data_IF_139116443680
#
_entry.id   IF_139116443680
#
_cell.length_a   1.000
_cell.length_b   1.000
_cell.length_c   1.000
_cell.angle_alpha   90.00
_cell.angle_beta   90.00
_cell.angle_gamma   90.00
#
_symmetry.space_group_name_H-M   'P 1'
#
loop_
_entity.id
_entity.type
_entity.pdbx_description
1 polymer ?
#
# COMPACT_ATOMS: atom_id res chain seq x y z
N UNK A 1 17.24 1.95 -8.06
CA UNK A 1 16.16 1.97 -7.73
C UNK A 1 14.85 1.72 -8.16
N UNK A 2 13.56 1.41 -7.59
CA UNK A 2 12.80 0.69 -8.27
C UNK A 2 12.06 2.08 -9.36
N UNK A 3 11.67 2.72 -9.08
CA UNK A 3 11.09 4.06 -9.70
C UNK A 3 12.23 4.39 -11.19
N UNK A 4 13.11 4.13 -11.18
CA UNK A 4 14.56 5.03 -12.12
C UNK A 4 14.56 3.41 -12.93
N UNK A 5 14.45 2.36 -12.83
CA UNK A 5 13.63 0.84 -13.57
C UNK A 5 12.40 1.07 -14.61
N UNK A 6 11.09 1.28 -13.92
CA UNK A 6 10.37 1.96 -14.50
C UNK A 6 10.41 2.93 -15.22
N UNK A 7 10.97 4.00 -14.82
CA UNK A 7 11.14 5.43 -15.95
C UNK A 7 11.65 4.94 -17.32
N UNK A 8 13.20 3.89 -17.25
CA UNK A 8 13.56 3.53 -18.27
C UNK A 8 12.62 2.49 -19.36
N UNK A 9 11.90 1.51 -18.61
CA UNK A 9 10.96 0.76 -19.66
C UNK A 9 10.03 1.61 -20.11
N UNK A 10 9.71 2.95 -19.57
CA UNK A 10 8.55 3.58 -19.97
C UNK A 10 9.17 4.14 -21.37
N UNK A 11 10.78 4.75 -21.38
CA UNK A 11 11.27 5.38 -22.36
C UNK A 11 11.75 3.96 -23.43
N UNK A 12 11.55 3.14 -22.97
CA UNK A 12 11.48 2.13 -23.96
C UNK A 12 10.39 1.96 -24.34
N UNK A 13 9.32 2.72 -24.32
CA UNK A 13 7.89 2.71 -24.76
C UNK A 13 7.39 0.95 -24.29
N UNK A 14 7.38 0.45 -23.28
CA UNK A 14 7.17 -0.72 -22.48
C UNK A 14 5.94 -0.35 -21.71
N UNK A 15 4.88 -1.31 -21.74
CA UNK A 15 3.99 -1.07 -20.73
C UNK A 15 4.72 -2.17 -18.97
N UNK A 16 3.83 -1.13 -18.13
CA UNK A 16 4.63 -1.27 -16.91
C UNK A 16 3.29 -1.50 -15.66
N UNK A 17 4.00 -2.72 -14.86
CA UNK A 17 3.48 -2.82 -13.60
C UNK A 17 4.09 -2.81 -12.95
N UNK A 18 3.83 -2.60 -11.42
CA UNK A 18 4.27 -2.29 -10.76
C UNK A 18 3.96 -2.87 -9.41
N UNK A 19 4.99 -3.53 -8.54
CA UNK A 19 4.47 -3.97 -7.10
C UNK A 19 4.56 -2.87 -5.83
N UNK A 20 3.70 -3.60 -4.87
CA UNK A 20 3.67 -2.74 -4.01
C UNK A 20 4.78 -2.03 -3.00
N UNK A 21 5.06 -1.13 -2.49
CA UNK A 21 4.31 -0.03 -3.21
C UNK A 21 5.13 0.80 -4.23
N UNK A 22 4.31 1.42 -4.90
CA UNK A 22 4.81 1.55 -6.78
C UNK A 22 5.83 2.60 -6.50
N UNK A 23 6.08 3.27 -5.40
CA UNK A 23 7.27 4.30 -5.52
C UNK A 23 7.46 3.95 -3.99
N UNK A 24 9.06 4.87 -3.63
CA UNK A 24 9.24 4.98 -2.25
C UNK A 24 8.28 6.73 -1.50
N UNK A 25 8.04 7.19 -2.66
CA UNK A 25 6.81 8.45 -2.08
C UNK A 25 6.14 8.86 -3.24
N UNK A 26 5.47 9.58 -3.35
CA UNK A 26 4.12 10.22 -4.48
C UNK A 26 4.50 10.79 -4.98
N UNK A 27 5.31 11.65 -4.64
CA UNK A 27 6.68 12.82 -5.99
C UNK A 27 6.68 11.61 -7.23
N UNK A 28 7.43 10.36 -6.60
CA UNK A 28 7.46 9.36 -7.31
C UNK A 28 6.67 8.98 -8.33
N UNK A 29 5.42 8.66 -7.79
CA UNK A 29 4.47 8.10 -8.28
C UNK A 29 3.73 9.20 -9.35
N UNK A 30 3.59 10.57 -9.24
CA UNK A 30 3.60 11.33 -9.92
C UNK A 30 4.17 11.69 -11.09
N UNK A 31 5.67 11.36 -11.03
CA UNK A 31 6.50 11.17 -12.30
C UNK A 31 6.56 10.14 -13.01
N UNK A 32 6.41 9.24 -12.62
CA UNK A 32 6.01 7.73 -13.30
C UNK A 32 4.86 8.42 -14.24
N UNK A 33 3.53 8.61 -13.98
CA UNK A 33 2.59 8.60 -14.25
C UNK A 33 2.33 9.38 -15.58
N UNK A 34 3.49 10.53 -15.43
CA UNK A 34 3.17 11.49 -16.58
C UNK A 34 4.60 10.98 -17.23
N UNK A 35 5.39 10.14 -17.23
CA UNK A 35 6.40 9.32 -18.25
C UNK A 35 5.17 8.13 -19.18
N UNK A 36 4.09 8.19 -18.35
CA UNK A 36 3.87 6.54 -18.94
C UNK A 36 2.70 7.22 -19.62
N UNK A 37 2.89 8.76 -20.39
CA UNK A 37 1.77 9.14 -21.63
C UNK A 37 1.93 8.49 -22.77
N UNK A 38 0.60 8.03 -22.91
CA UNK A 38 0.37 6.85 -24.29
C UNK A 38 0.60 5.08 -23.76
N UNK A 39 1.31 4.94 -22.96
CA UNK A 39 1.61 3.49 -21.99
C UNK A 39 0.68 3.51 -21.04
N UNK A 40 0.26 2.02 -21.18
CA UNK A 40 -0.49 1.18 -19.63
C UNK A 40 0.47 1.23 -18.60
N UNK A 41 0.09 1.90 -17.46
CA UNK A 41 0.84 1.53 -15.96
C UNK A 41 0.13 0.52 -15.10
N UNK A 42 0.06 -0.04 -14.68
CA UNK A 42 -0.49 -0.34 -13.18
C UNK A 42 0.34 -0.64 -11.96
N UNK A 43 -0.07 0.26 -11.45
CA UNK A 43 0.81 0.08 -9.63
C UNK A 43 -0.43 -0.92 -9.02
N UNK A 44 -0.10 -2.02 -8.56
CA UNK A 44 -0.61 -3.63 -8.40
C UNK A 44 -0.83 -2.81 -6.60
N UNK A 45 -1.99 -3.37 -5.74
CA UNK A 45 -2.37 -3.88 -4.87
C UNK A 45 -2.82 -5.65 -4.83
N UNK A 46 -1.88 -6.14 -4.60
CA UNK A 46 -2.43 -7.77 -4.37
C UNK A 46 -3.32 -8.18 -3.66
N UNK A 47 -3.60 -7.36 -2.08
CA UNK A 47 -4.64 -7.82 -1.07
C UNK A 47 -5.94 -7.24 -2.09
N UNK A 48 -6.45 -5.95 -3.23
CA UNK A 48 -7.71 -5.86 -3.44
C UNK A 48 -7.98 -6.80 -4.51
N UNK A 49 -6.93 -8.08 -5.06
CA UNK A 49 -7.72 -8.58 -6.05
C UNK A 49 -8.23 -9.95 -4.93
N UNK A 50 -8.42 -9.81 -4.03
CA UNK A 50 -9.15 -11.10 -2.60
C UNK A 50 -10.85 -11.13 -3.27
N UNK A 51 -11.68 -12.18 -3.71
CA UNK A 51 -12.58 -12.04 -4.14
C UNK A 51 -14.03 -11.72 -2.66
N UNK A 52 -13.14 -11.58 -1.32
CA UNK A 52 -13.82 -11.22 0.14
C UNK A 52 -13.75 -9.51 -0.45
N UNK A 53 -13.34 -8.83 -1.39
CA UNK A 53 -12.95 -7.69 -1.72
C UNK A 53 -13.93 -7.03 -1.97
N UNK A 54 -13.98 -7.63 -3.69
CA UNK A 54 -15.34 -6.94 -4.41
C UNK A 54 -16.81 -7.07 -3.56
N UNK A 55 -16.91 -8.37 -2.72
CA UNK A 55 -18.16 -8.43 -2.51
C UNK A 55 -18.32 -7.96 -1.26
N UNK A 56 -17.44 -7.39 -0.26
CA UNK A 56 -17.55 -6.45 0.77
C UNK A 56 -17.86 -5.34 0.27
N UNK A 57 -17.12 -4.56 -0.82
CA UNK A 57 -17.12 -3.25 -1.51
C UNK A 57 -18.69 -3.26 -2.11
N UNK A 58 -18.97 -4.05 -2.63
CA UNK A 58 -20.57 -4.20 -3.50
C UNK A 58 -21.30 -4.38 -2.00
N UNK A 59 -21.41 -4.92 -1.00
CA UNK A 59 -22.16 -4.72 0.16
C UNK A 59 -22.18 -3.69 1.12
N UNK A 60 -21.12 -2.87 1.41
CA UNK A 60 -21.03 -1.44 1.46
C UNK A 60 -21.54 -0.54 0.78
N UNK A 61 -21.70 -0.53 -0.21
CA UNK A 61 -21.69 0.78 -1.31
C UNK A 61 -23.43 1.17 -0.89
N UNK A 62 -23.94 0.29 -0.80
CA UNK A 62 -25.34 0.71 -0.35
C UNK A 62 -26.24 1.05 1.26
N UNK A 63 -24.71 1.03 2.04
CA UNK A 63 -24.74 1.34 3.31
C UNK A 63 -24.10 2.43 3.77
N UNK A 64 -24.93 2.88 5.10
CA UNK A 64 -24.31 4.00 6.12
C UNK A 64 -23.38 3.28 7.16
N UNK A 65 -22.17 3.94 6.80
CA UNK A 65 -20.79 3.12 7.77
C UNK A 65 -20.34 4.22 8.64
N UNK A 66 -20.96 3.91 10.08
CA UNK A 66 -20.65 4.82 11.20
C UNK A 66 -19.63 4.31 11.87
N UNK A 67 -18.68 3.56 11.86
CA UNK A 67 -17.65 3.15 12.30
C UNK A 67 -16.89 1.47 11.93
N UNK A 68 -15.39 1.70 12.22
CA UNK A 68 -14.41 1.00 11.67
C UNK A 68 -13.31 0.43 12.96
N UNK A 69 -12.96 -0.97 12.24
CA UNK A 69 -11.38 -1.08 13.07
C UNK A 69 -10.49 -1.66 12.39
N UNK A 70 -9.39 -1.15 12.08
CA UNK A 70 -8.60 -2.39 11.77
C UNK A 70 -7.68 -3.07 12.65
N UNK A 71 -7.69 -4.06 12.68
CA UNK A 71 -6.41 -4.92 13.38
C UNK A 71 -5.62 -5.74 12.29
N UNK A 72 -4.41 -5.02 12.18
CA UNK A 72 -3.30 -5.93 11.17
C UNK A 72 -2.39 -6.07 11.89
N UNK A 73 -2.26 -7.37 12.69
CA UNK A 73 -1.12 -8.18 13.47
C UNK A 73 -0.01 -8.93 12.63
N UNK A 74 1.24 -8.92 12.63
CA UNK A 74 2.17 -10.16 12.09
C UNK A 74 3.23 -9.95 13.09
N UNK A 75 3.70 -11.45 12.85
CA UNK A 75 5.08 -11.40 13.68
C UNK A 75 6.15 -11.24 12.65
N UNK A 76 6.99 -10.30 12.78
CA UNK A 76 8.19 -9.73 12.08
C UNK A 76 9.08 -11.07 12.17
N UNK A 77 9.66 -11.78 12.83
CA UNK A 77 10.32 -12.94 13.03
C UNK A 77 10.01 -13.91 12.44
N UNK A 78 8.67 -13.99 12.26
CA UNK A 78 8.43 -15.51 11.45
C UNK A 78 7.42 -14.89 9.72
N UNK A 79 7.50 -13.83 9.52
CA UNK A 79 7.45 -13.43 7.81
C UNK A 79 8.13 -12.31 7.31
N UNK A 80 9.09 -11.77 8.51
CA UNK A 80 10.08 -10.96 7.47
C UNK A 80 11.67 -11.72 7.95
N UNK A 81 12.21 -12.64 7.96
CA UNK A 81 13.55 -13.27 9.10
C UNK A 81 14.54 -12.53 8.36
N UNK A 82 15.40 -11.93 9.22
CA UNK A 82 16.81 -10.87 8.99
C UNK A 82 16.34 -9.70 7.66
N UNK A 83 15.19 -9.10 7.85
CA UNK A 83 14.98 -8.24 6.74
C UNK A 83 15.31 -6.79 7.99
N UNK A 84 16.45 -6.68 8.06
CA UNK A 84 17.01 -5.47 9.00
C UNK A 84 16.65 -4.33 8.07
N UNK A 85 16.62 -3.98 6.90
CA UNK A 85 16.06 -2.62 6.07
C UNK A 85 14.75 -2.26 5.70
N UNK A 86 13.83 -3.40 6.31
CA UNK A 86 11.92 -2.90 6.77
C UNK A 86 12.79 -1.75 8.25
N UNK A 87 13.72 -2.09 9.12
CA UNK A 87 13.60 -1.01 10.35
C UNK A 87 14.54 -0.01 10.44
N UNK A 88 15.07 0.28 8.71
CA UNK A 88 15.91 1.14 8.77
C UNK A 88 15.56 2.84 8.24
N UNK A 89 15.93 3.22 8.24
CA UNK A 89 15.41 4.65 7.24
C UNK A 89 15.22 4.84 6.27
N UNK A 90 13.36 4.98 5.46
CA UNK A 90 12.64 4.94 4.46
C UNK A 90 12.41 3.19 4.18
N UNK A 91 12.34 2.37 5.41
CA UNK A 91 12.32 0.93 5.20
C UNK A 91 10.88 1.03 5.13
N UNK A 92 9.91 1.83 5.45
CA UNK A 92 8.44 1.50 5.92
C UNK A 92 8.13 0.56 7.41
N UNK A 93 8.82 -0.08 7.60
CA UNK A 93 8.34 -0.76 8.93
C UNK A 93 7.35 -1.41 8.98
N UNK A 94 6.84 -1.20 9.86
CA UNK A 94 4.92 -2.14 10.14
C UNK A 94 4.22 -1.59 8.88
N UNK A 95 4.31 -0.53 7.95
CA UNK A 95 3.66 -0.26 6.62
C UNK A 95 3.94 -1.05 5.53
N UNK A 96 5.14 -1.82 5.65
CA UNK A 96 5.27 -3.14 4.25
C UNK A 96 3.90 -3.79 4.12
N UNK A 97 3.33 -3.95 5.61
CA UNK A 97 2.50 -5.26 6.01
C UNK A 97 1.00 -4.15 6.09
N UNK A 98 1.13 -3.59 6.67
CA UNK A 98 -0.41 -2.46 7.01
C UNK A 98 -1.00 -1.92 5.54
N UNK A 99 0.02 -1.26 4.51
CA UNK A 99 -0.53 -0.67 2.96
C UNK A 99 -0.89 -1.82 2.57
N UNK A 100 -1.32 -3.08 2.77
CA UNK A 100 -2.51 -4.00 2.37
C UNK A 100 -3.25 -3.96 2.58
N UNK A 101 -3.57 -3.34 4.16
CA UNK A 101 -4.64 -3.54 4.77
C UNK A 101 -5.39 -2.41 4.12
N UNK A 102 -4.33 -0.71 4.08
CA UNK A 102 -5.16 0.55 3.60
C UNK A 102 -5.39 0.23 2.31
N UNK A 103 -4.84 -0.68 0.96
CA UNK A 103 -4.92 -0.99 0.16
C UNK A 103 -6.69 -1.80 -0.38
N UNK A 104 -7.00 -2.09 0.62
CA UNK A 104 -8.38 -2.89 0.23
C UNK A 104 -9.27 -1.81 1.23
N UNK A 105 -8.89 -0.74 2.13
CA UNK A 105 -9.78 -0.55 2.83
C UNK A 105 -10.10 1.08 1.48
N UNK A 106 -8.85 1.18 1.34
CA UNK A 106 -9.50 2.34 -0.03
C UNK A 106 -10.41 2.14 -1.50
N UNK A 107 -10.67 0.72 -1.56
CA UNK A 107 -11.20 -0.07 -2.50
C UNK A 107 -12.53 -0.31 -1.96
N UNK A 108 -12.55 -0.78 -0.94
CA UNK A 108 -14.08 -1.29 -0.01
C UNK A 108 -14.86 -0.46 0.28
N UNK A 109 -14.77 0.93 0.67
CA UNK A 109 -15.08 2.49 0.87
C UNK A 109 -15.65 3.30 -0.12
N UNK A 110 -16.73 3.60 0.73
CA UNK A 110 -17.69 3.95 -0.96
C UNK A 110 -17.08 5.81 -0.75
N UNK A 111 -16.78 6.18 -0.18
CA UNK A 111 -16.25 7.78 0.45
C UNK A 111 -15.04 7.42 0.65
N UNK A 112 -14.02 8.72 0.51
CA UNK A 112 -12.23 8.59 1.10
C UNK A 112 -12.19 8.56 1.88
N UNK A 113 -11.01 8.00 2.07
CA UNK A 113 -10.86 7.87 3.80
C UNK A 113 -10.19 9.15 4.28
N UNK A 114 -10.15 9.87 5.17
CA UNK A 114 -8.91 10.72 6.12
C UNK A 114 -8.45 10.65 7.06
N UNK A 115 -6.85 10.43 7.14
CA UNK A 115 -6.42 10.22 8.22
C UNK A 115 -6.71 11.12 9.40
N UNK A 116 -7.13 11.17 10.21
CA UNK A 116 -7.43 12.01 11.90
C UNK A 116 -6.13 12.01 12.42
N UNK A 117 -5.59 10.87 13.23
CA UNK A 117 -4.46 10.57 13.60
C UNK A 117 -3.92 9.14 13.35
N UNK A 118 -2.43 9.22 14.28
CA UNK A 118 -1.80 7.69 13.90
C UNK A 118 -0.72 7.47 15.61
N UNK A 119 -0.59 6.86 15.89
CA UNK A 119 0.48 6.58 17.32
C UNK A 119 1.55 5.64 16.20
N UNK A 120 2.81 5.66 16.33
CA UNK A 120 3.64 4.72 15.92
C UNK A 120 4.68 4.82 16.54
N UNK A 121 4.65 3.48 17.36
CA UNK A 121 6.39 2.73 18.11
C UNK A 121 7.21 2.54 17.62
N UNK A 122 8.19 3.55 17.55
CA UNK A 122 9.65 3.11 16.96
C UNK A 122 10.46 2.69 18.08
N UNK A 123 11.30 1.30 17.49
CA UNK A 123 12.09 0.31 18.46
C UNK A 123 12.88 1.42 18.68
N UNK A 124 13.90 1.53 20.07
CA UNK A 124 14.93 2.58 20.27
C UNK A 124 16.18 2.68 19.41
N UNK A 125 16.64 1.35 18.95
CA UNK A 125 17.61 1.42 17.97
C UNK A 125 17.10 1.32 16.98
N UNK A 126 16.26 1.95 16.22
CA UNK A 126 15.44 1.35 14.80
C UNK A 126 15.17 2.91 14.46
N UNK A 127 15.17 3.31 13.35
CA UNK A 127 14.47 4.38 12.73
C UNK A 127 13.33 4.25 11.49
N UNK A 128 12.75 3.03 12.03
CA UNK A 128 11.54 2.81 11.40
C UNK A 128 10.03 2.54 12.49
N UNK A 129 8.74 2.50 12.55
CA UNK A 129 7.59 2.06 13.29
C UNK A 129 7.58 0.74 13.12
N UNK A 130 7.68 0.02 13.96
CA UNK A 130 6.83 -1.23 14.39
C UNK A 130 5.78 -1.61 14.60
N UNK A 131 5.18 -0.80 15.33
CA UNK A 131 3.47 -0.63 15.72
C UNK A 131 2.93 0.52 15.09
N UNK A 132 1.33 0.27 15.20
CA UNK A 132 0.73 1.52 14.44
C UNK A 132 -0.59 1.42 14.92
N UNK A 133 -1.06 2.21 15.65
CA UNK A 133 -2.67 2.44 15.84
C UNK A 133 -3.03 3.44 14.79
N UNK A 134 -3.99 3.36 14.05
CA UNK A 134 -4.80 3.65 13.50
C UNK A 134 -6.02 3.94 13.46
N UNK A 135 -6.80 4.84 13.60
CA UNK A 135 -8.67 4.71 13.46
C UNK A 135 -8.79 4.21 11.83
N UNK A 136 -9.12 2.98 11.40
CA UNK A 136 -9.47 2.83 10.07
C UNK A 136 -10.08 1.27 9.37
N UNK A 137 -10.72 0.78 8.46
CA UNK A 137 -11.30 0.01 8.73
C UNK A 137 -10.99 -1.59 8.63
N UNK A 138 -11.71 -2.88 8.55
CA UNK A 138 -11.11 -4.32 8.82
C UNK A 138 -11.21 -4.72 7.62
N UNK A 139 -9.87 -5.95 7.35
CA UNK A 139 -10.46 -6.76 5.65
C UNK A 139 -9.64 -8.02 6.22
N UNK A 140 -10.21 -9.39 5.13
CA UNK A 140 -9.26 -10.64 5.39
C UNK A 140 -8.94 -11.13 4.01
N UNK A 141 -7.70 -12.02 3.62
CA UNK A 141 -6.61 -12.26 2.35
C UNK A 141 -7.27 -13.52 1.94
N UNK A 142 -7.42 -13.48 0.60
CA UNK A 142 -6.95 -14.98 -0.07
C UNK A 142 -7.08 -14.51 -1.86
N UNK A 143 -5.96 -15.54 -2.65
CA UNK A 143 -5.66 -15.49 -3.71
C UNK A 143 -5.53 -14.31 -4.42
N UNK A 144 -4.55 -13.76 -4.71
CA UNK A 144 -4.42 -12.40 -5.11
C UNK A 144 -3.78 -12.45 -6.46
N UNK A 145 -2.43 -13.15 -7.08
CA UNK A 145 -1.63 -12.93 -8.05
C UNK A 145 -2.32 -13.07 -9.74
N UNK A 146 -2.95 -14.41 -9.92
CA UNK A 146 -3.19 -14.27 -10.93
C UNK A 146 -4.53 -13.23 -12.21
N UNK A 147 -5.40 -12.94 -10.62
CA UNK A 147 -5.81 -11.54 -11.06
C UNK A 147 -5.21 -10.74 -11.40
N UNK A 148 -4.39 -9.87 -10.83
CA UNK A 148 -3.63 -9.07 -10.75
C UNK A 148 -2.55 -9.11 -12.61
N UNK A 149 -2.30 -10.22 -13.12
CA UNK A 149 -2.05 -10.64 -14.16
C UNK A 149 -2.96 -10.10 -15.29
N UNK A 150 -4.03 -10.60 -15.50
CA UNK A 150 -5.25 -10.55 -16.02
C UNK A 150 -6.05 -9.13 -16.11
N UNK A 151 -5.65 -8.29 -14.92
CA UNK A 151 -6.14 -7.02 -14.87
C UNK A 151 -5.04 -6.10 -15.94
N UNK A 152 -4.11 -6.93 -15.61
CA UNK A 152 -2.59 -5.74 -16.41
C UNK A 152 -2.98 -5.88 -18.02
N UNK A 153 -3.34 -6.76 -18.50
CA UNK A 153 -3.39 -7.33 -19.91
C UNK A 153 -4.63 -6.66 -20.08
N UNK A 154 -5.67 -6.43 -19.61
CA UNK A 154 -7.06 -6.35 -19.99
C UNK A 154 -7.08 -4.49 -19.86
N UNK A 155 -6.23 -3.83 -19.31
CA UNK A 155 -5.80 -2.67 -19.25
C UNK A 155 -4.88 -1.84 -20.62
N UNK A 156 -3.52 -3.36 -20.81
CA UNK A 156 -3.06 -2.85 -22.00
C UNK A 156 -3.75 -3.05 -22.93
N UNK A 157 -4.85 -3.75 -23.28
CA UNK A 157 -5.75 -3.70 -24.36
C UNK A 157 -6.70 -2.55 -24.73
N UNK A 158 -6.83 -2.32 -23.61
CA UNK A 158 -8.18 -0.92 -23.97
C UNK A 158 -6.93 0.41 -23.91
N UNK A 159 -5.81 0.37 -23.82
CA UNK A 159 -4.87 1.53 -23.75
C UNK A 159 -5.22 2.45 -22.56
N UNK A 160 -5.27 2.02 -21.55
CA UNK A 160 -5.73 2.85 -19.75
C UNK A 160 -4.50 2.01 -19.05
N UNK A 161 -4.09 3.27 -18.19
CA UNK A 161 -3.57 3.04 -16.95
C UNK A 161 -4.40 2.76 -15.71
N UNK A 162 -4.31 2.20 -14.72
CA UNK A 162 -4.30 1.96 -13.34
C UNK A 162 -3.72 2.21 -12.18
N UNK A 163 -3.52 3.67 -11.95
CA UNK A 163 -2.41 3.57 -10.77
C UNK A 163 -3.17 4.45 -9.76
N UNK A 164 -3.42 3.91 -8.54
CA UNK A 164 -4.11 4.49 -7.10
C UNK A 164 -2.90 4.27 -6.57
N UNK A 165 -2.71 5.95 -5.86
CA UNK A 165 -1.76 6.16 -4.91
C UNK A 165 -2.17 6.24 -3.25
N UNK A 166 -3.95 6.13 -3.18
CA UNK A 166 -4.48 6.49 -1.99
C UNK A 166 -3.69 5.43 -0.90
N UNK A 167 -3.59 4.14 -0.63
CA UNK A 167 -3.37 3.45 0.23
C UNK A 167 -1.72 4.26 0.74
N UNK A 168 -0.77 4.50 -0.09
CA UNK A 168 0.45 5.33 0.26
C UNK A 168 0.27 6.46 0.20
N UNK A 169 -0.63 7.43 0.36
CA UNK A 169 -1.04 8.41 0.72
C UNK A 169 -1.34 8.04 2.39
N UNK A 170 -2.23 7.40 2.50
CA UNK A 170 -2.54 7.15 3.96
C UNK A 170 -1.35 6.65 4.75
N UNK A 171 -0.36 5.78 4.20
CA UNK A 171 1.57 5.54 4.55
C UNK A 171 1.95 7.17 4.54
N UNK A 172 1.89 8.54 4.45
CA UNK A 172 2.29 9.41 4.23
C UNK A 172 1.75 10.37 4.96
N UNK A 173 0.55 10.42 4.90
CA UNK A 173 -0.44 10.80 6.32
C UNK A 173 0.23 10.43 7.81
N UNK A 174 0.21 8.93 7.99
CA UNK A 174 0.64 8.42 9.45
C UNK A 174 1.69 8.51 9.70
N UNK A 175 3.05 8.50 8.87
CA UNK A 175 4.08 9.21 9.45
C UNK A 175 4.22 10.64 9.25
N UNK A 176 3.67 11.56 8.67
CA UNK A 176 3.52 12.63 8.80
C UNK A 176 2.60 13.48 10.10
N UNK A 177 1.45 12.91 10.39
CA UNK A 177 0.61 13.81 11.50
C UNK A 177 0.89 12.51 12.62
N UNK A 178 1.18 10.86 12.29
CA UNK A 178 1.49 10.39 13.76
C UNK A 178 2.22 10.88 14.76
N UNK A 179 1.96 10.98 15.75
CA UNK A 179 2.40 10.89 17.57
C UNK A 179 3.87 9.62 17.35
N UNK A 180 5.03 9.82 17.27
CA UNK A 180 5.79 8.92 17.66
C UNK A 180 6.12 8.81 19.42
N UNK A 181 6.69 7.66 19.51
CA UNK A 181 7.27 6.95 21.11
C UNK A 181 7.80 6.41 20.64
N UNK A 182 8.82 6.32 21.69
CA UNK A 182 9.87 5.20 21.86
C UNK A 182 9.22 4.18 22.33
N UNK A 183 10.25 2.81 21.62
CA UNK A 183 9.18 1.14 22.38
C UNK A 183 10.30 0.33 22.79
N UNK A 184 11.02 -0.47 23.49
CA UNK A 184 12.03 -1.57 23.36
C UNK A 184 12.65 -1.92 22.30
N UNK A 185 13.80 -1.94 22.53
CA UNK A 185 14.73 -2.03 20.91
C UNK A 185 14.39 -3.59 20.71
N UNK A 186 14.63 -3.18 19.21
CA UNK A 186 14.40 -4.97 18.66
C UNK A 186 15.60 -5.11 17.74
N UNK A 187 15.58 -6.58 18.44
CA UNK A 187 16.88 -7.59 17.23
C UNK A 187 16.25 -8.49 16.70
N UNK A 188 17.01 -8.70 15.26
CA UNK A 188 16.58 -10.24 14.42
C UNK A 188 16.64 -11.75 15.18
#
# INVERSE_FOLDING_TARGET
>A
MRAGLAHRALEARLHVMLEKPPAAGLSQVDALVRASAGRTMLATWHSRESAAVDVAAAWLAARQIKAMRLNWREDVRVWHPGQDWLLAAGGFGVFDTAINAFSILTHIMPQPLTLESADLGIPANRQAPMTIDVKAPDIAPDAEYPRLYARFASLIDAGQSDVDARPLTLVADAMMLGSQHAIPTFEF
#
